data_IF_997813934744
#
_entry.id   IF_997813934744
#
_cell.length_a   1.000
_cell.length_b   1.000
_cell.length_c   1.000
_cell.angle_alpha   90.00
_cell.angle_beta   90.00
_cell.angle_gamma   90.00
#
_symmetry.space_group_name_H-M   'P 1'
#
loop_
_entity.id
_entity.type
_entity.pdbx_description
1 polymer ?
#
# COMPACT_ATOMS: atom_id res chain seq x y z
N UNK A 1 8.91 -2.34 -13.47
CA UNK A 1 7.60 -1.28 -13.76
C UNK A 1 7.49 0.26 -13.31
N UNK A 2 7.13 0.83 -14.04
CA UNK A 2 7.63 2.83 -13.54
C UNK A 2 6.31 2.89 -12.74
N UNK A 3 6.13 2.68 -11.11
CA UNK A 3 5.02 3.53 -10.35
C UNK A 3 4.87 4.31 -10.56
N UNK A 4 3.90 5.10 -11.16
CA UNK A 4 3.51 6.91 -10.69
C UNK A 4 4.14 7.41 -10.07
N UNK A 5 4.32 8.83 -10.42
CA UNK A 5 4.97 9.65 -9.48
C UNK A 5 4.75 9.70 -8.03
N UNK A 6 3.23 9.55 -8.17
CA UNK A 6 2.79 9.69 -6.57
C UNK A 6 2.84 8.28 -5.71
N UNK A 7 3.32 7.21 -6.57
CA UNK A 7 3.00 5.79 -5.61
C UNK A 7 4.80 5.47 -5.48
N UNK A 8 5.34 6.17 -4.35
CA UNK A 8 6.69 5.22 -4.05
C UNK A 8 6.64 3.35 -4.04
N UNK A 9 8.02 3.20 -4.79
CA UNK A 9 8.06 1.78 -4.62
C UNK A 9 9.77 1.81 -4.08
N UNK A 10 9.99 0.61 -3.94
CA UNK A 10 11.11 0.40 -3.15
C UNK A 10 12.33 0.02 -4.39
N UNK A 11 13.55 -0.39 -3.62
CA UNK A 11 14.91 -0.26 -4.94
C UNK A 11 14.68 -1.49 -6.06
N UNK A 12 13.34 -2.50 -5.81
CA UNK A 12 13.49 -3.47 -6.70
C UNK A 12 12.20 -3.47 -7.22
N UNK A 13 11.42 -1.97 -7.27
CA UNK A 13 10.40 -1.47 -8.02
C UNK A 13 9.21 -2.18 -7.34
N UNK A 14 8.96 -2.57 -6.15
CA UNK A 14 7.73 -3.42 -5.49
C UNK A 14 7.30 -1.93 -4.58
N UNK A 15 5.79 -1.80 -4.71
CA UNK A 15 4.99 -0.64 -4.17
C UNK A 15 5.32 -0.59 -2.50
N UNK A 16 5.78 0.69 -2.01
CA UNK A 16 5.77 0.79 -0.68
C UNK A 16 4.57 1.18 0.25
N UNK A 17 4.30 0.39 0.98
CA UNK A 17 2.88 0.20 1.38
C UNK A 17 2.88 0.78 3.16
N UNK A 18 1.96 1.45 3.66
CA UNK A 18 1.86 1.36 5.22
C UNK A 18 2.91 1.86 5.76
N UNK A 19 3.83 2.16 6.70
CA UNK A 19 4.72 2.60 7.44
C UNK A 19 5.63 2.48 6.59
N UNK A 20 6.11 1.84 5.45
CA UNK A 20 6.84 2.30 4.43
C UNK A 20 6.55 3.23 3.51
N UNK A 21 5.08 3.49 2.89
CA UNK A 21 4.63 4.50 2.30
C UNK A 21 5.55 5.93 3.41
N UNK A 22 5.52 5.69 4.74
CA UNK A 22 6.18 7.00 5.34
C UNK A 22 7.24 7.08 5.01
N UNK A 23 8.30 6.00 5.72
CA UNK A 23 9.56 6.26 5.04
C UNK A 23 9.76 6.88 3.79
N UNK A 24 9.33 6.65 2.65
CA UNK A 24 9.39 6.92 1.33
C UNK A 24 9.86 8.45 1.02
N UNK A 25 8.86 8.98 2.16
CA UNK A 25 9.19 10.67 2.13
C UNK A 25 7.90 11.24 0.83
N UNK A 26 7.37 10.43 0.48
CA UNK A 26 6.03 10.83 -0.39
C UNK A 26 5.39 10.92 0.32
N UNK A 27 4.40 10.40 1.70
CA UNK A 27 3.43 10.55 2.72
C UNK A 27 2.70 11.94 2.67
N UNK A 28 1.73 12.78 2.25
CA UNK A 28 1.20 13.90 2.50
C UNK A 28 0.09 14.03 2.63
N UNK A 29 -0.41 13.06 3.94
CA UNK A 29 -1.82 13.34 4.14
C UNK A 29 -1.64 13.68 5.72
N UNK A 30 -2.65 14.00 6.03
CA UNK A 30 -2.57 14.52 7.76
C UNK A 30 -2.81 13.12 9.29
N UNK A 31 -2.47 12.11 8.69
CA UNK A 31 -2.94 10.97 8.91
C UNK A 31 -1.76 9.81 9.23
N UNK A 32 -1.24 8.80 9.74
CA UNK A 32 -0.84 7.62 8.97
C UNK A 32 -1.45 6.88 8.02
N UNK A 33 -1.07 6.35 7.05
CA UNK A 33 -1.16 5.37 6.43
C UNK A 33 -1.65 4.14 6.85
N UNK A 34 -3.18 3.43 5.88
CA UNK A 34 -3.45 1.99 6.63
C UNK A 34 -2.91 1.24 6.43
N UNK A 35 -2.56 -0.22 6.56
CA UNK A 35 -1.03 -1.03 6.63
C UNK A 35 -1.41 -1.83 5.18
N UNK A 36 -2.20 -1.20 4.20
CA UNK A 36 -1.70 -1.70 2.81
C UNK A 36 -2.20 -0.20 1.82
N UNK A 37 -1.94 0.67 2.40
CA UNK A 37 -2.28 1.64 1.44
C UNK A 37 -0.25 2.63 1.14
N UNK A 38 -0.57 2.95 -0.27
CA UNK A 38 0.67 3.52 -0.56
C UNK A 38 1.10 4.70 -0.38
N UNK A 39 1.95 4.98 -0.69
CA UNK A 39 2.19 6.73 -0.52
C UNK A 39 1.07 7.73 -1.30
N UNK A 40 -0.04 6.87 -2.21
CA UNK A 40 -0.86 7.89 -2.44
C UNK A 40 -1.84 7.44 -1.57
N UNK A 41 -2.58 8.67 -0.73
CA UNK A 41 -3.83 8.38 0.02
C UNK A 41 -5.22 8.17 -0.38
N UNK A 42 -5.77 6.87 -0.12
CA UNK A 42 -6.62 6.20 -0.74
C UNK A 42 -6.40 4.99 -1.94
N UNK A 43 -4.77 4.99 -1.74
CA UNK A 43 -4.69 3.92 -2.78
C UNK A 43 -3.81 2.79 -2.15
N UNK A 44 -4.36 1.23 -2.34
CA UNK A 44 -4.22 0.44 -2.02
C UNK A 44 -3.53 -0.34 -2.77
N UNK A 45 -2.21 -1.61 -2.36
CA UNK A 45 -1.41 -2.51 -2.85
C UNK A 45 -1.72 -3.29 -2.14
N UNK A 46 -1.77 -5.03 -2.67
CA UNK A 46 -2.60 -6.26 -2.27
C UNK A 46 -1.30 -7.16 -2.51
N UNK A 47 -1.09 -8.23 -2.20
CA UNK A 47 0.19 -9.07 -3.07
C UNK A 47 1.34 -8.64 -3.72
N UNK A 48 1.81 -9.37 -4.54
CA UNK A 48 2.80 -9.90 -5.04
C UNK A 48 3.54 -8.51 -5.60
N UNK A 49 2.77 -7.44 -5.80
CA UNK A 49 2.76 -5.69 -6.13
C UNK A 49 3.89 -5.42 -5.03
N UNK A 50 3.15 -4.97 -3.83
CA UNK A 50 4.01 -4.51 -2.65
C UNK A 50 4.95 -5.29 -2.17
N UNK A 51 6.22 -4.09 -1.33
CA UNK A 51 7.18 -4.58 -0.98
C UNK A 51 6.98 -4.76 0.62
N UNK A 52 7.62 -6.22 0.37
CA UNK A 52 7.36 -7.28 2.10
C UNK A 52 6.20 -8.14 1.58
N UNK A 53 6.07 -8.96 0.30
CA UNK A 53 4.77 -9.60 0.44
C UNK A 53 4.97 -11.30 0.80
N UNK A 54 4.41 -11.71 1.18
CA UNK A 54 4.86 -13.40 1.42
C UNK A 54 5.19 -13.63 -0.16
N UNK A 55 5.18 -13.66 -0.93
CA UNK A 55 4.92 -14.46 -2.26
C UNK A 55 3.93 -15.35 -2.52
N UNK A 56 3.12 -15.19 -2.09
CA UNK A 56 1.75 -16.28 -2.09
C UNK A 56 0.31 -15.90 -2.49
N UNK A 57 -0.22 -16.97 -2.96
CA UNK A 57 -1.69 -16.79 -3.68
C UNK A 57 -2.80 -16.59 -2.31
N UNK A 58 -2.60 -17.50 -1.22
CA UNK A 58 -3.18 -17.74 -0.33
C UNK A 58 -3.15 -16.43 0.68
N UNK A 59 -1.94 -15.65 0.89
CA UNK A 59 -1.59 -14.40 1.76
C UNK A 59 -2.28 -13.32 0.45
N UNK A 60 -2.24 -13.36 -0.56
CA UNK A 60 -2.51 -12.10 -1.80
C UNK A 60 -4.17 -12.34 -1.73
N UNK A 61 -5.07 -13.34 -1.14
CA UNK A 61 -6.29 -13.33 -1.06
C UNK A 61 -6.92 -13.00 0.22
N UNK A 62 -6.36 -12.74 1.31
CA UNK A 62 -6.15 -12.53 2.50
C UNK A 62 -6.13 -11.16 2.57
N UNK A 63 -5.20 -10.57 2.13
CA UNK A 63 -5.01 -9.33 1.89
C UNK A 63 -5.80 -8.39 0.98
N UNK A 64 -6.35 -8.65 -0.15
CA UNK A 64 -7.29 -8.46 -0.89
C UNK A 64 -8.70 -8.23 0.23
N UNK A 65 -9.33 -8.97 0.84
CA UNK A 65 -9.74 -9.08 1.99
C UNK A 65 -10.26 -7.70 2.72
N UNK A 66 -8.34 -7.59 3.07
CA UNK A 66 -8.52 -6.62 4.38
C UNK A 66 -8.58 -5.20 3.91
N UNK A 67 -8.18 -5.35 2.47
CA UNK A 67 -8.02 -3.68 1.86
C UNK A 67 -9.21 -3.21 1.27
N UNK A 68 -10.04 -4.34 1.05
CA UNK A 68 -11.92 -3.47 1.01
C UNK A 68 -12.01 -3.35 2.26
N UNK A 69 -11.97 -3.66 3.69
CA UNK A 69 -12.26 -3.14 4.68
C UNK A 69 -11.76 -1.73 5.17
N UNK A 70 -10.37 -1.68 4.88
CA UNK A 70 -9.44 -0.63 4.87
C UNK A 70 -10.24 0.32 3.57
N UNK A 71 -10.32 0.49 3.12
CA UNK A 71 -11.09 1.18 1.78
C UNK A 71 -12.50 1.81 2.43
N UNK A 72 -13.19 0.65 2.99
CA UNK A 72 -14.32 1.39 3.84
C UNK A 72 -14.33 2.09 4.67
N UNK A 73 -13.27 1.88 5.56
CA UNK A 73 -12.54 2.90 6.84
C UNK A 73 -12.39 4.19 6.39
N UNK A 74 -11.19 4.25 4.99
CA UNK A 74 -10.66 5.09 4.40
C UNK A 74 -12.19 6.06 4.10
N UNK A 75 -13.33 5.84 3.20
CA UNK A 75 -14.44 6.53 3.14
C UNK A 75 -15.46 6.84 4.19
N UNK A 76 -14.49 7.00 5.27
CA UNK A 76 -15.29 7.25 6.05
C UNK A 76 -14.18 8.50 7.40
N UNK A 77 -13.36 8.47 6.60
CA UNK A 77 -12.44 9.81 7.26
C UNK A 77 -13.07 10.95 7.21
#
# INVERSE_FOLDING_TARGET
MCCRPEISCDAHGFVSTGTDAIKSGQWNADREPFALETSGPGIFAVGDIRSGSVKCVAASVGEGGIAIALVHRYLQL
#
